data_IF_430306698285
#
_entry.id   IF_430306698285
#
_cell.length_a   1.000
_cell.length_b   1.000
_cell.length_c   1.000
_cell.angle_alpha   90.00
_cell.angle_beta   90.00
_cell.angle_gamma   90.00
#
_symmetry.space_group_name_H-M   'P 1'
#
loop_
_entity.id
_entity.type
_entity.pdbx_description
1 polymer ?
#
# COMPACT_ATOMS: atom_id res chain seq x y z
N UNK A 1 -12.26 -2.49 -18.87
CA UNK A 1 -13.91 -1.77 -19.22
C UNK A 1 -14.65 -1.79 -17.99
N UNK A 2 -15.19 -2.69 -18.00
CA UNK A 2 -15.70 -3.10 -16.08
C UNK A 2 -15.53 -2.41 -15.61
N UNK A 3 -13.72 -2.51 -14.86
CA UNK A 3 -13.29 -1.65 -13.59
C UNK A 3 -12.91 -0.52 -13.67
N UNK A 4 -12.84 0.24 -15.02
CA UNK A 4 -13.31 1.63 -15.18
C UNK A 4 -14.34 2.03 -14.80
N UNK A 5 -15.49 1.46 -15.60
CA UNK A 5 -16.68 1.89 -15.06
C UNK A 5 -17.33 2.09 -13.65
N UNK A 6 -16.85 0.94 -12.56
CA UNK A 6 -17.06 0.94 -11.37
C UNK A 6 -16.57 1.81 -10.93
N UNK A 7 -15.13 2.12 -11.22
CA UNK A 7 -14.41 3.24 -10.48
C UNK A 7 -14.91 5.05 -10.69
N UNK A 8 -15.77 5.04 -11.74
CA UNK A 8 -16.28 6.22 -11.98
C UNK A 8 -18.10 6.33 -10.45
N UNK A 9 -18.12 5.15 -10.32
CA UNK A 9 -19.45 5.50 -9.24
C UNK A 9 -18.71 5.35 -7.40
N UNK A 10 -17.41 5.31 -7.65
CA UNK A 10 -16.76 4.81 -6.27
C UNK A 10 -16.18 6.41 -5.99
N UNK A 11 -15.66 7.22 -4.75
CA UNK A 11 -14.40 7.93 -4.40
C UNK A 11 -13.64 7.12 -2.91
N UNK A 12 -12.32 7.80 -3.21
CA UNK A 12 -11.48 7.58 -2.28
C UNK A 12 -12.27 8.34 -1.44
N UNK A 13 -12.02 7.61 0.15
CA UNK A 13 -12.32 8.73 1.81
C UNK A 13 -10.83 8.27 2.34
N UNK A 14 -10.10 9.19 2.99
CA UNK A 14 -8.96 9.38 3.42
C UNK A 14 -9.74 9.77 5.17
N UNK A 15 -9.75 8.57 5.66
CA UNK A 15 -10.49 8.92 7.38
C UNK A 15 -8.90 9.40 8.13
N UNK A 16 -9.51 10.14 9.22
CA UNK A 16 -8.88 10.46 10.30
C UNK A 16 -7.72 11.61 9.89
N UNK A 17 -8.22 12.43 8.86
CA UNK A 17 -7.76 14.00 8.51
C UNK A 17 -6.96 14.84 9.32
N UNK A 18 -7.51 14.95 10.38
CA UNK A 18 -8.19 15.83 11.66
C UNK A 18 -7.38 15.30 12.78
N UNK A 19 -6.95 14.21 12.77
CA UNK A 19 -6.43 13.35 13.47
C UNK A 19 -4.92 12.54 13.47
N UNK A 20 -4.75 11.44 13.41
CA UNK A 20 -3.51 10.74 13.34
C UNK A 20 -2.97 10.45 11.54
N UNK A 21 -4.25 10.56 10.40
CA UNK A 21 -3.86 10.49 9.70
C UNK A 21 -4.67 9.05 9.03
N UNK A 22 -4.89 9.11 7.53
CA UNK A 22 -5.52 7.25 7.16
C UNK A 22 -3.95 6.27 7.34
N UNK A 23 -4.53 5.15 7.46
CA UNK A 23 -3.88 3.76 7.53
C UNK A 23 -3.13 3.60 6.16
N UNK A 24 -1.72 3.49 5.86
CA UNK A 24 -1.00 2.72 5.17
C UNK A 24 -1.08 1.34 4.40
N UNK A 25 -1.60 1.26 3.91
CA UNK A 25 -1.29 -0.33 3.44
C UNK A 25 -0.30 -0.67 2.38
N UNK A 26 0.74 -1.32 2.67
CA UNK A 26 1.95 -1.51 2.50
C UNK A 26 2.61 -2.83 1.68
N UNK A 27 2.48 -2.73 0.63
CA UNK A 27 3.35 -4.37 -0.01
C UNK A 27 4.88 -4.33 0.37
N UNK A 28 5.51 -5.48 0.40
CA UNK A 28 6.28 -6.16 1.50
C UNK A 28 7.16 -6.74 0.21
N UNK A 29 7.84 -7.22 0.42
CA UNK A 29 9.09 -8.28 -0.02
C UNK A 29 10.29 -8.41 1.41
N UNK A 30 10.11 -9.75 1.47
CA UNK A 30 10.84 -10.29 2.69
C UNK A 30 12.04 -11.71 1.96
N UNK A 31 12.82 -11.12 2.53
CA UNK A 31 14.27 -12.79 2.34
C UNK A 31 13.65 -13.30 3.37
N UNK A 32 13.68 -14.50 2.65
CA UNK A 32 13.34 -15.66 3.23
C UNK A 32 14.91 -16.93 4.00
N UNK A 33 14.89 -16.74 5.40
CA UNK A 33 15.74 -17.60 6.44
C UNK A 33 16.14 -18.58 5.79
N UNK A 34 17.40 -19.19 5.46
CA UNK A 34 17.92 -20.16 4.82
C UNK A 34 17.48 -20.23 3.09
N UNK A 35 17.58 -18.83 2.62
CA UNK A 35 16.93 -18.73 1.35
C UNK A 35 18.52 -19.39 0.63
N UNK A 36 18.54 -20.36 -0.22
CA UNK A 36 19.72 -21.21 -0.92
C UNK A 36 19.85 -19.94 -2.13
N UNK A 37 19.30 -19.01 -2.08
CA UNK A 37 20.27 -18.11 -3.22
C UNK A 37 19.92 -16.34 -3.01
N UNK A 38 20.20 -16.62 -1.28
CA UNK A 38 19.98 -15.44 -0.74
C UNK A 38 20.65 -14.15 -1.63
N UNK A 39 21.80 -14.30 -2.46
CA UNK A 39 22.75 -13.07 -3.13
C UNK A 39 21.41 -12.65 -4.47
N UNK A 40 21.34 -13.39 -4.73
CA UNK A 40 20.20 -13.01 -5.93
C UNK A 40 18.89 -12.35 -5.42
N UNK A 41 18.26 -12.81 -4.61
CA UNK A 41 16.92 -12.48 -3.78
C UNK A 41 17.53 -11.23 -3.11
N UNK A 42 18.29 -10.74 -3.05
CA UNK A 42 18.87 -9.48 -2.28
C UNK A 42 18.82 -8.33 -3.56
N UNK A 43 19.66 -8.85 -4.35
CA UNK A 43 19.74 -7.95 -6.14
C UNK A 43 17.95 -7.81 -6.55
N UNK A 44 17.19 -8.92 -6.25
CA UNK A 44 15.93 -8.88 -7.00
C UNK A 44 15.07 -7.73 -5.82
N UNK A 45 15.26 -7.61 -4.21
CA UNK A 45 14.75 -6.77 -3.57
C UNK A 45 15.12 -5.67 -4.09
N UNK A 46 16.30 -4.96 -4.46
CA UNK A 46 17.01 -3.63 -4.58
C UNK A 46 16.46 -3.39 -6.07
N UNK A 47 16.11 -4.34 -6.97
CA UNK A 47 15.83 -4.27 -8.44
C UNK A 47 13.93 -3.66 -8.05
N UNK A 48 13.29 -4.03 -7.28
CA UNK A 48 11.91 -3.67 -6.87
C UNK A 48 12.22 -2.07 -6.48
N UNK A 49 13.19 -1.70 -6.01
CA UNK A 49 13.05 -0.58 -5.36
C UNK A 49 13.79 0.76 -6.37
N UNK A 50 14.41 0.33 -7.78
CA UNK A 50 15.00 0.96 -9.37
C UNK A 50 13.26 2.00 -9.41
N UNK A 51 13.59 2.79 -10.30
CA UNK A 51 13.01 3.67 -10.79
C UNK A 51 11.72 3.25 -11.48
N UNK A 52 12.93 2.51 -12.46
CA UNK A 52 11.95 1.13 -13.56
C UNK A 52 10.95 0.43 -12.74
N UNK A 53 11.09 -0.01 -11.83
CA UNK A 53 10.08 -1.19 -10.86
C UNK A 53 9.03 -0.48 -10.87
N UNK A 54 9.13 0.86 -9.75
CA UNK A 54 8.50 1.74 -8.94
C UNK A 54 7.62 2.19 -10.00
N UNK A 55 8.12 2.77 -11.40
CA UNK A 55 7.24 3.40 -12.60
C UNK A 55 6.54 1.91 -12.89
N UNK A 56 7.09 0.90 -13.15
CA UNK A 56 5.75 -0.21 -13.32
C UNK A 56 4.73 -0.05 -12.12
N UNK A 57 5.01 -0.55 -11.16
CA UNK A 57 4.40 -0.92 -10.15
C UNK A 57 3.53 0.54 -10.32
N UNK A 58 3.44 1.91 -9.92
CA UNK A 58 2.00 2.83 -10.24
C UNK A 58 1.09 2.46 -11.32
N UNK A 59 1.90 2.06 -12.59
CA UNK A 59 1.23 2.25 -13.87
C UNK A 59 0.52 1.02 -13.73
N UNK A 60 0.44 -0.10 -13.44
CA UNK A 60 -0.09 -1.61 -13.74
C UNK A 60 -0.53 -1.82 -12.61
N UNK A 61 -0.44 -1.53 -11.44
CA UNK A 61 -0.83 -2.12 -10.22
C UNK A 61 -1.92 -1.15 -9.25
N UNK A 62 -1.43 0.59 -9.93
CA UNK A 62 -1.48 1.77 -9.38
C UNK A 62 -1.79 2.06 -7.85
N UNK A 63 -0.22 1.69 -7.66
CA UNK A 63 -0.10 1.70 -6.03
C UNK A 63 1.20 2.58 -6.17
N UNK A 64 1.13 3.90 -4.82
CA UNK A 64 1.59 5.00 -4.82
C UNK A 64 3.39 4.49 -4.64
N UNK A 65 4.28 4.72 -5.40
CA UNK A 65 5.80 4.73 -5.11
C UNK A 65 6.14 4.60 -3.85
N UNK A 66 7.31 3.78 -3.67
CA UNK A 66 7.28 4.10 -2.57
C UNK A 66 9.87 4.88 -2.22
N UNK A 67 9.89 5.37 -3.43
CA UNK A 67 11.05 5.91 -3.94
C UNK A 67 11.08 8.04 -4.40
N UNK A 68 11.53 8.35 -3.70
CA UNK A 68 11.71 9.76 -4.02
C UNK A 68 11.98 10.08 -5.78
N UNK A 69 11.23 10.32 -6.39
CA UNK A 69 11.27 11.21 -8.19
C UNK A 69 10.70 9.93 -8.84
N UNK A 70 9.88 9.09 -8.20
CA UNK A 70 9.42 8.45 -9.17
C UNK A 70 7.68 9.04 -8.74
N UNK A 71 6.72 9.34 -9.82
CA UNK A 71 5.49 10.39 -9.31
C UNK A 71 4.33 8.95 -9.78
N UNK A 72 3.30 9.15 -8.96
CA UNK A 72 2.26 8.14 -9.25
C UNK A 72 1.22 8.84 -10.24
N UNK A 73 1.62 7.39 -10.87
CA UNK A 73 0.62 7.38 -12.43
C UNK A 73 -0.72 8.30 -12.42
N UNK A 74 -1.15 8.71 -13.64
CA UNK A 74 -2.16 10.07 -13.73
C UNK A 74 -3.14 9.70 -13.05
N UNK A 75 -4.11 8.17 -13.09
CA UNK A 75 -4.74 7.53 -12.76
C UNK A 75 -5.12 7.32 -11.10
N UNK A 76 -3.53 7.39 -10.44
CA UNK A 76 -3.60 7.25 -9.13
C UNK A 76 -4.08 8.54 -8.69
N UNK A 77 -3.25 9.75 -9.40
CA UNK A 77 -3.45 10.95 -8.73
C UNK A 77 -4.84 11.50 -9.06
N UNK A 78 -5.12 11.20 -10.29
CA UNK A 78 -6.77 11.73 -10.10
C UNK A 78 -8.13 10.60 -9.53
N UNK A 79 -7.73 9.36 -8.96
CA UNK A 79 -8.46 8.71 -8.57
C UNK A 79 -9.02 8.85 -6.24
N UNK A 80 -7.30 9.13 -6.56
CA UNK A 80 -7.01 8.61 -5.00
C UNK A 80 -6.35 10.82 -4.29
N UNK A 81 -5.74 11.15 -5.19
CA UNK A 81 -4.95 12.53 -5.03
C UNK A 81 -3.63 12.09 -4.33
N UNK A 82 -3.05 13.65 -3.48
CA UNK A 82 -1.90 13.09 -3.48
C UNK A 82 -1.49 13.91 -1.65
N UNK A 83 -3.33 14.99 -1.68
CA UNK A 83 -2.83 15.86 -0.43
C UNK A 83 -4.08 15.05 0.59
N UNK A 84 -3.35 13.79 1.39
CA UNK A 84 -4.02 13.24 2.36
C UNK A 84 -2.30 13.33 3.94
N UNK A 85 -3.07 12.89 4.69
CA UNK A 85 -2.50 13.04 5.89
C UNK A 85 -2.28 11.40 5.83
N UNK A 86 -1.02 10.49 6.39
CA UNK A 86 -0.53 9.58 6.28
C UNK A 86 -0.42 9.35 7.91
N UNK A 87 -0.32 7.97 8.36
CA UNK A 87 -0.66 7.56 10.04
C UNK A 87 0.79 6.64 9.46
N UNK A 88 1.84 7.77 10.04
CA UNK A 88 3.52 7.63 10.32
C UNK A 88 3.77 7.08 11.41
N UNK A 89 2.90 6.90 12.94
CA UNK A 89 3.69 6.95 13.89
C UNK A 89 3.20 5.05 14.50
N UNK A 90 1.69 5.00 13.54
CA UNK A 90 1.57 3.31 14.04
C UNK A 90 2.66 2.47 13.50
N UNK A 91 2.73 2.02 14.39
CA UNK A 91 3.86 0.54 14.14
C UNK A 91 3.39 -0.81 13.14
N UNK A 92 3.82 -0.78 12.46
CA UNK A 92 3.38 -2.22 11.61
C UNK A 92 3.63 -3.46 12.34
N UNK A 93 4.91 -3.60 12.74
CA UNK A 93 4.71 -4.42 13.90
C UNK A 93 3.49 -4.84 14.70
N UNK A 94 2.81 -4.25 15.28
CA UNK A 94 1.67 -3.81 15.64
C UNK A 94 0.80 -4.72 15.35
N UNK A 95 0.36 -4.95 13.75
CA UNK A 95 -0.55 -5.52 13.35
C UNK A 95 -1.19 -6.92 13.51
N UNK A 96 0.46 -7.59 13.72
CA UNK A 96 0.01 -8.98 13.76
C UNK A 96 -0.58 -9.03 15.36
N UNK A 97 -0.05 -8.59 16.43
CA UNK A 97 -0.34 -8.58 18.36
C UNK A 97 -1.96 -8.39 18.06
N UNK A 98 -3.00 -7.05 17.08
CA UNK A 98 -3.67 -6.91 17.06
C UNK A 98 -4.93 -7.49 16.55
N UNK A 99 -4.81 -8.63 15.59
CA UNK A 99 -5.38 -8.98 14.68
C UNK A 99 -6.15 -9.60 15.04
N UNK A 100 -6.55 -10.15 15.72
CA UNK A 100 -7.29 -11.27 17.06
C UNK A 100 -8.08 -9.98 17.23
N UNK A 101 -8.00 -8.44 17.88
CA UNK A 101 -9.03 -7.60 18.29
C UNK A 101 -9.83 -7.32 16.85
N UNK A 102 -8.85 -6.69 15.98
CA UNK A 102 -9.27 -6.44 14.66
C UNK A 102 -10.62 -7.36 14.05
N UNK A 103 -10.39 -8.63 14.17
CA UNK A 103 -11.49 -9.40 13.45
C UNK A 103 -12.60 -9.26 14.29
N UNK A 104 -12.40 -9.41 15.75
CA UNK A 104 -13.99 -8.80 16.53
C UNK A 104 -14.21 -7.86 16.44
N UNK A 105 -13.91 -7.01 16.24
CA UNK A 105 -14.12 -5.47 15.89
C UNK A 105 -14.89 -5.47 14.58
N UNK A 106 -14.30 -6.21 13.34
CA UNK A 106 -14.68 -6.37 12.20
C UNK A 106 -16.30 -7.54 12.18
N UNK A 107 -16.18 -8.16 12.76
CA UNK A 107 -17.06 -9.52 13.23
C UNK A 107 -18.73 -8.40 13.70
N UNK A 108 -18.33 -7.54 14.96
CA UNK A 108 -19.55 -7.36 15.48
C UNK A 108 -19.71 -6.17 14.65
N UNK A 109 -19.22 -5.22 13.54
CA UNK A 109 -19.45 -4.51 12.37
C UNK A 109 -20.24 -4.99 11.44
N UNK A 110 -20.16 -6.28 11.83
CA UNK A 110 -21.05 -7.44 10.47
C UNK A 110 -20.70 -7.58 9.54
N UNK A 111 -19.55 -6.89 9.32
CA UNK A 111 -17.83 -7.46 8.36
C UNK A 111 -18.15 -8.78 7.82
N UNK A 112 -18.72 -9.26 6.83
CA UNK A 112 -18.12 -10.17 6.19
C UNK A 112 -16.93 -11.07 5.24
#
# INVERSE_FOLDING_TARGET
AEQQAAAKKVKAFFPNQNDRGTHMNISCAALVKGAPNKANAIKLVEFLLTPESQEHFTNNTFEFPMIDGVSPSPLVVNNLGLDFKQDLKTKVSSYGAKQADALEVMTAAGWK
#
